data_IF_946371984820
#
_entry.id   IF_946371984820
#
_cell.length_a   1.000
_cell.length_b   1.000
_cell.length_c   1.000
_cell.angle_alpha   90.00
_cell.angle_beta   90.00
_cell.angle_gamma   90.00
#
_symmetry.space_group_name_H-M   'P 1'
#
loop_
_entity.id
_entity.type
_entity.pdbx_description
1 polymer ?
#
# COMPACT_ATOMS: atom_id res chain seq x y z
N UNK A 1 36.93 -6.68 22.92
CA UNK A 1 35.55 -7.33 21.99
C UNK A 1 34.64 -6.94 23.44
N UNK A 2 33.44 -6.14 22.58
CA UNK A 2 32.34 -6.15 23.43
C UNK A 2 31.07 -7.55 24.19
N UNK A 3 31.12 -7.90 24.74
CA UNK A 3 30.32 -8.84 25.67
C UNK A 3 29.16 -8.66 25.12
N UNK A 4 28.30 -7.76 24.52
CA UNK A 4 27.21 -7.34 23.88
C UNK A 4 27.33 -8.21 21.97
N UNK A 5 28.55 -7.80 21.72
CA UNK A 5 28.06 -8.69 20.53
C UNK A 5 28.40 -9.56 20.07
N UNK A 6 28.93 -10.83 20.87
CA UNK A 6 29.37 -11.87 21.80
C UNK A 6 27.70 -12.53 21.48
N UNK A 7 27.03 -11.77 22.51
CA UNK A 7 25.53 -11.99 22.82
C UNK A 7 24.66 -11.83 21.79
N UNK A 8 24.64 -10.88 21.12
CA UNK A 8 23.72 -10.79 19.78
C UNK A 8 24.32 -12.16 19.00
N UNK A 9 25.83 -12.40 18.63
CA UNK A 9 25.90 -13.34 17.70
C UNK A 9 25.48 -14.69 18.15
N UNK A 10 25.20 -15.37 19.50
CA UNK A 10 24.75 -16.50 19.99
C UNK A 10 23.25 -16.00 19.74
N UNK A 11 22.42 -14.76 19.87
CA UNK A 11 20.89 -14.86 19.96
C UNK A 11 21.08 -15.33 18.32
N UNK A 12 21.55 -14.37 17.32
CA UNK A 12 21.22 -14.80 15.88
C UNK A 12 21.52 -15.54 15.14
N UNK A 13 22.62 -16.86 15.81
CA UNK A 13 22.71 -18.18 15.42
C UNK A 13 21.72 -18.95 16.15
N UNK A 14 21.58 -18.99 17.24
CA UNK A 14 20.28 -19.52 17.87
C UNK A 14 19.19 -19.47 17.54
N UNK A 15 18.61 -18.19 16.80
CA UNK A 15 17.60 -17.50 15.70
C UNK A 15 17.38 -18.52 14.48
N UNK A 16 18.21 -18.16 13.65
CA UNK A 16 19.05 -18.86 12.32
C UNK A 16 18.68 -20.77 12.52
N UNK A 17 19.34 -21.32 13.37
CA UNK A 17 19.15 -23.13 13.80
C UNK A 17 17.96 -23.13 14.17
N UNK A 18 16.93 -22.41 14.87
CA UNK A 18 15.88 -22.98 14.98
C UNK A 18 15.17 -22.95 13.28
N UNK A 19 15.24 -21.78 12.40
CA UNK A 19 14.62 -21.97 11.42
C UNK A 19 15.85 -23.12 10.47
N UNK A 20 16.73 -23.32 10.59
CA UNK A 20 17.25 -24.34 9.19
C UNK A 20 16.67 -25.57 9.78
N UNK A 21 16.63 -25.77 11.51
CA UNK A 21 15.91 -26.66 11.57
C UNK A 21 14.84 -27.24 11.49
N UNK A 22 13.60 -26.45 11.54
CA UNK A 22 12.53 -26.30 10.81
C UNK A 22 12.10 -26.41 9.05
N UNK A 23 13.09 -25.96 8.92
CA UNK A 23 13.62 -25.97 6.80
C UNK A 23 13.87 -27.39 6.40
N UNK A 24 14.35 -27.82 6.98
CA UNK A 24 15.49 -28.95 6.80
C UNK A 24 15.11 -30.69 7.57
N UNK A 25 13.94 -30.61 8.73
CA UNK A 25 13.39 -31.05 9.56
C UNK A 25 13.96 -32.78 9.24
N UNK A 26 13.71 -33.41 8.01
CA UNK A 26 13.33 -34.25 7.38
C UNK A 26 14.42 -34.33 6.68
N UNK A 27 15.36 -33.86 6.22
CA UNK A 27 16.44 -33.86 5.34
C UNK A 27 17.87 -33.52 6.27
N UNK A 28 18.43 -34.53 7.43
CA UNK A 28 19.34 -34.61 7.96
C UNK A 28 20.60 -33.84 7.53
N UNK A 29 20.87 -34.78 6.38
CA UNK A 29 22.47 -34.34 5.94
C UNK A 29 22.48 -32.71 5.53
N UNK A 30 21.43 -32.02 5.08
CA UNK A 30 20.98 -30.99 4.38
C UNK A 30 21.24 -29.84 5.70
N UNK A 31 20.23 -30.21 6.95
CA UNK A 31 20.51 -29.55 8.15
C UNK A 31 21.94 -29.79 8.07
N UNK A 32 22.31 -30.09 8.72
CA UNK A 32 24.18 -30.53 9.26
C UNK A 32 24.96 -29.14 8.39
N UNK A 33 24.67 -29.88 7.03
CA UNK A 33 25.35 -28.60 6.07
C UNK A 33 25.48 -27.18 6.31
N UNK A 34 23.85 -27.10 6.32
CA UNK A 34 23.41 -25.66 6.36
C UNK A 34 23.99 -25.02 7.60
N UNK A 35 23.88 -26.10 8.66
CA UNK A 35 24.29 -25.38 10.22
C UNK A 35 25.46 -25.78 10.18
N UNK A 36 26.52 -26.06 9.44
CA UNK A 36 27.89 -25.50 9.35
C UNK A 36 28.64 -24.43 8.60
N UNK A 37 27.56 -24.26 7.43
CA UNK A 37 27.54 -22.94 6.85
C UNK A 37 27.23 -21.70 7.28
N UNK A 38 25.99 -21.77 7.73
CA UNK A 38 25.73 -20.58 8.94
C UNK A 38 26.53 -20.21 10.21
N UNK A 39 26.88 -21.35 10.58
CA UNK A 39 28.02 -20.96 11.47
C UNK A 39 29.39 -20.12 11.32
N UNK A 40 30.03 -20.60 10.48
CA UNK A 40 30.84 -20.08 9.33
C UNK A 40 30.64 -18.60 9.19
N UNK A 41 29.46 -18.35 8.08
CA UNK A 41 29.44 -17.00 8.10
C UNK A 41 29.50 -16.16 8.97
N UNK A 42 28.36 -16.28 10.70
CA UNK A 42 28.44 -15.71 11.36
C UNK A 42 29.19 -15.52 12.34
N UNK A 43 30.64 -16.07 12.37
CA UNK A 43 31.28 -16.41 13.36
C UNK A 43 32.61 -15.30 12.59
N UNK A 44 32.76 -16.04 11.23
CA UNK A 44 33.58 -15.22 9.84
C UNK A 44 33.28 -13.88 10.02
N UNK A 45 32.30 -13.33 9.50
CA UNK A 45 31.42 -11.69 8.72
C UNK A 45 30.73 -11.54 10.01
N UNK A 46 30.96 -12.13 11.29
CA UNK A 46 29.31 -11.12 12.04
C UNK A 46 29.35 -9.96 12.09
N UNK A 47 30.20 -9.22 11.84
CA UNK A 47 30.39 -8.13 11.94
C UNK A 47 29.56 -7.24 10.65
N UNK A 48 29.31 -7.56 9.77
CA UNK A 48 28.63 -7.81 8.52
C UNK A 48 27.28 -8.10 8.15
N UNK A 49 27.05 -9.33 9.28
CA UNK A 49 25.53 -10.20 9.40
C UNK A 49 24.90 -8.99 10.51
N UNK A 50 25.76 -8.63 11.25
CA UNK A 50 25.01 -7.63 12.40
C UNK A 50 24.53 -6.49 11.80
N UNK A 51 25.12 -5.66 10.90
CA UNK A 51 25.23 -4.80 9.91
C UNK A 51 23.95 -4.90 9.16
N UNK A 52 23.94 -5.79 8.33
CA UNK A 52 23.05 -6.53 7.42
C UNK A 52 21.74 -6.15 7.90
N UNK A 53 21.74 -6.95 9.14
CA UNK A 53 20.33 -7.15 10.39
C UNK A 53 19.87 -5.46 10.32
N UNK A 54 20.63 -5.03 10.95
CA UNK A 54 20.92 -3.56 11.44
C UNK A 54 20.45 -2.62 10.17
N UNK A 55 20.43 -2.92 8.96
CA UNK A 55 20.35 -1.90 7.80
C UNK A 55 18.96 -2.54 7.50
N UNK A 56 18.70 -4.15 7.85
CA UNK A 56 17.16 -4.51 7.41
C UNK A 56 15.95 -4.17 8.20
N UNK A 57 16.31 -4.11 9.42
CA UNK A 57 15.57 -3.47 11.03
C UNK A 57 15.52 -1.99 10.33
N UNK A 58 16.25 -1.37 10.09
CA UNK A 58 16.44 0.36 9.85
C UNK A 58 15.63 0.54 8.48
N UNK A 59 15.41 -0.49 7.73
CA UNK A 59 14.67 0.00 6.32
C UNK A 59 13.57 -0.61 6.25
N UNK A 60 12.99 -1.46 7.57
CA UNK A 60 11.71 -2.03 7.84
C UNK A 60 10.81 -1.10 8.54
N UNK A 61 11.70 -0.33 9.52
CA UNK A 61 10.88 0.03 10.66
C UNK A 61 10.93 1.81 9.60
N UNK A 62 11.94 2.16 9.11
CA UNK A 62 11.70 3.51 8.59
C UNK A 62 10.87 3.45 7.24
N UNK A 63 10.72 2.12 6.86
CA UNK A 63 9.99 2.17 5.38
C UNK A 63 8.53 2.18 5.79
N UNK A 64 8.19 1.58 7.07
CA UNK A 64 6.32 1.37 7.21
C UNK A 64 6.60 2.87 7.86
N UNK A 65 7.06 3.60 8.45
CA UNK A 65 7.01 4.96 8.73
C UNK A 65 7.09 6.09 7.38
N UNK A 66 7.65 5.79 6.59
CA UNK A 66 7.73 6.54 5.51
C UNK A 66 6.24 6.21 4.95
N UNK A 67 5.98 5.18 4.47
CA UNK A 67 4.90 4.44 4.24
C UNK A 67 3.64 5.53 4.71
N UNK A 68 3.73 5.40 6.34
CA UNK A 68 2.68 5.99 6.88
C UNK A 68 2.76 7.58 6.85
N UNK A 69 3.70 7.96 6.77
CA UNK A 69 3.94 9.81 6.47
C UNK A 69 3.18 9.94 4.73
N UNK A 70 3.63 8.72 4.13
CA UNK A 70 3.11 8.95 2.48
C UNK A 70 1.59 8.89 3.12
N UNK A 71 1.12 7.89 3.12
CA UNK A 71 -0.56 8.13 3.70
C UNK A 71 -1.62 9.14 4.10
N UNK A 72 -0.56 9.35 5.03
CA UNK A 72 -1.33 10.36 5.91
C UNK A 72 -0.73 11.59 5.88
N UNK A 73 0.36 12.06 6.31
CA UNK A 73 1.08 13.11 5.72
C UNK A 73 0.54 14.15 4.40
N UNK A 74 1.16 13.44 3.58
CA UNK A 74 1.35 14.02 1.98
C UNK A 74 0.20 14.30 1.39
N UNK A 75 -0.14 12.79 1.01
CA UNK A 75 -1.17 12.50 0.21
C UNK A 75 -2.67 13.60 0.34
N UNK A 76 -2.98 13.36 1.96
CA UNK A 76 -4.22 14.59 2.58
C UNK A 76 -3.57 15.88 1.96
N UNK A 77 -2.18 16.04 2.56
CA UNK A 77 -1.60 17.75 2.30
C UNK A 77 -2.16 17.99 0.80
N UNK A 78 -2.07 17.01 -0.47
CA UNK A 78 -2.17 17.14 -2.08
C UNK A 78 -3.77 16.99 -2.16
N UNK A 79 -4.26 16.91 -0.99
CA UNK A 79 -6.19 17.08 -1.58
C UNK A 79 -6.65 15.30 -1.94
N UNK A 80 -5.65 14.27 -1.54
CA UNK A 80 -6.34 12.82 -1.74
C UNK A 80 -6.61 12.30 -0.61
N UNK A 81 -8.02 11.87 -0.26
CA UNK A 81 -8.30 10.86 0.53
C UNK A 81 -8.86 9.55 0.23
N UNK A 82 -8.31 8.56 1.16
CA UNK A 82 -8.26 7.11 1.20
C UNK A 82 -9.72 6.91 0.95
N UNK A 83 -10.42 6.45 -0.21
CA UNK A 83 -11.71 5.96 -0.84
C UNK A 83 -11.65 4.34 -0.96
N UNK A 84 -11.26 3.49 -0.20
CA UNK A 84 -10.96 2.19 0.27
C UNK A 84 -9.73 1.68 -0.32
N UNK A 85 -9.82 0.69 -2.07
CA UNK A 85 -8.91 0.64 -2.54
C UNK A 85 -7.97 1.28 -3.54
N UNK A 86 -8.62 3.07 -3.37
CA UNK A 86 -8.30 3.98 -4.92
C UNK A 86 -8.12 5.25 -3.41
N UNK A 87 -7.12 6.33 -4.16
CA UNK A 87 -7.17 7.11 -3.67
C UNK A 87 -7.87 8.01 -4.82
N UNK A 88 -8.66 8.85 -4.07
CA UNK A 88 -9.64 10.23 -4.35
C UNK A 88 -9.93 11.39 -4.33
N UNK A 89 -9.71 11.90 -5.18
CA UNK A 89 -9.68 13.68 -4.55
C UNK A 89 -11.05 13.43 -3.80
N UNK A 90 -10.48 14.84 -2.60
CA UNK A 90 -12.20 14.87 -1.81
C UNK A 90 -12.65 15.58 -2.54
N UNK A 91 -12.57 16.12 -3.15
CA UNK A 91 -14.22 16.70 -4.56
C UNK A 91 -15.07 15.75 -5.10
N UNK A 92 -14.14 14.51 -5.43
CA UNK A 92 -15.49 13.36 -5.89
C UNK A 92 -15.96 12.71 -5.24
N UNK A 93 -15.28 12.26 -3.77
CA UNK A 93 -16.01 12.30 -2.88
C UNK A 93 -17.02 12.75 -2.27
N UNK A 94 -17.24 13.87 -2.29
CA UNK A 94 -18.53 15.09 -1.93
C UNK A 94 -19.52 14.98 -3.26
N UNK A 95 -19.14 14.86 -4.18
CA UNK A 95 -19.92 14.96 -5.42
C UNK A 95 -20.54 13.55 -5.39
N UNK A 96 -20.04 12.30 -4.80
CA UNK A 96 -20.26 10.89 -4.75
C UNK A 96 -21.56 10.62 -3.49
N UNK A 97 -21.45 12.01 -2.67
CA UNK A 97 -22.11 11.70 -1.28
C UNK A 97 -23.50 12.30 -1.93
N UNK A 98 -23.47 13.45 -2.88
CA UNK A 98 -24.59 14.39 -3.18
C UNK A 98 -25.77 13.87 -3.68
N UNK A 99 -24.39 12.79 -5.07
CA UNK A 99 -25.59 12.10 -5.94
C UNK A 99 -26.58 10.31 -5.19
N UNK A 100 -25.41 10.59 -3.81
CA UNK A 100 -26.75 9.33 -3.09
C UNK A 100 -27.28 10.13 -2.77
N UNK A 101 -27.17 11.17 -1.79
CA UNK A 101 -28.88 11.68 -1.33
C UNK A 101 -30.03 11.96 -2.31
N UNK A 102 -29.80 12.49 -3.34
CA UNK A 102 -30.60 13.06 -4.31
C UNK A 102 -31.28 10.95 -4.56
N UNK A 103 -30.40 10.40 -5.21
CA UNK A 103 -30.67 9.16 -5.47
C UNK A 103 -32.09 8.83 -3.84
N UNK A 104 -31.89 8.89 -3.05
CA UNK A 104 -32.59 8.28 -2.22
C UNK A 104 -33.16 9.26 -2.17
N UNK A 105 -33.21 10.44 -2.04
CA UNK A 105 -34.88 11.41 -2.23
C UNK A 105 -35.70 11.07 -3.64
N UNK A 106 -35.22 10.68 -4.41
CA UNK A 106 -35.65 10.04 -5.92
C UNK A 106 -36.59 8.93 -5.57
N UNK A 107 -35.98 7.82 -4.57
CA UNK A 107 -36.30 7.04 -4.41
C UNK A 107 -37.51 6.96 -3.47
N UNK A 108 -37.31 8.04 -2.20
CA UNK A 108 -38.17 7.93 -1.40
C UNK A 108 -39.50 8.98 -1.79
N UNK A 109 -39.56 9.79 -3.18
CA UNK A 109 -40.51 9.97 -3.94
C UNK A 109 -40.42 11.71 -3.74
N UNK A 110 -39.56 12.00 -2.76
CA UNK A 110 -39.39 13.78 -2.65
C UNK A 110 -39.05 14.41 -3.29
N UNK A 111 -38.61 14.10 -4.77
CA UNK A 111 -38.03 14.57 -5.82
C UNK A 111 -38.45 13.96 -7.36
N UNK A 112 -39.10 14.99 -8.29
CA UNK A 112 -39.47 14.13 -9.33
C UNK A 112 -37.92 13.83 -10.44
N UNK A 113 -38.23 12.43 -10.90
CA UNK A 113 -36.97 11.92 -12.09
C UNK A 113 -36.47 13.22 -12.89
N UNK A 114 -37.38 14.44 -13.66
CA UNK A 114 -36.84 15.27 -14.50
C UNK A 114 -35.98 15.96 -13.65
N UNK A 115 -36.27 16.39 -12.29
CA UNK A 115 -35.68 17.35 -11.33
C UNK A 115 -34.06 16.50 -10.65
N UNK A 116 -34.21 15.69 -10.24
CA UNK A 116 -33.04 14.25 -10.12
C UNK A 116 -32.12 14.69 -11.73
N UNK A 117 -32.13 14.51 -12.31
CA UNK A 117 -31.80 14.40 -13.72
C UNK A 117 -31.28 16.66 -13.91
N UNK A 118 -31.39 16.99 -13.74
CA UNK A 118 -31.80 18.26 -13.72
C UNK A 118 -30.12 18.65 -12.47
N UNK A 119 -29.89 17.92 -11.25
CA UNK A 119 -29.85 18.21 -10.43
C UNK A 119 -28.35 17.21 -10.17
N UNK A 120 -28.25 16.23 -10.73
CA UNK A 120 -27.45 14.77 -11.10
C UNK A 120 -26.68 15.70 -11.74
N UNK A 121 -26.62 16.43 -13.08
CA UNK A 121 -25.57 16.14 -13.89
C UNK A 121 -24.54 16.71 -13.61
N UNK A 122 -24.67 18.26 -13.05
CA UNK A 122 -22.88 18.69 -12.47
C UNK A 122 -22.27 17.98 -11.43
N UNK A 123 -22.51 16.73 -11.00
CA UNK A 123 -22.14 15.78 -9.92
C UNK A 123 -21.39 14.73 -10.24
N UNK A 124 -22.24 14.50 -11.72
CA UNK A 124 -21.55 13.12 -12.50
C UNK A 124 -20.42 13.30 -13.67
N UNK A 125 -20.80 15.15 -13.47
CA UNK A 125 -19.02 15.72 -14.58
C UNK A 125 -18.37 16.08 -13.55
N UNK A 126 -18.27 16.14 -12.18
CA UNK A 126 -17.20 16.17 -11.48
C UNK A 126 -16.62 14.80 -11.03
N UNK A 127 -17.57 13.56 -11.08
CA UNK A 127 -16.78 12.17 -10.34
C UNK A 127 -16.02 11.90 -12.10
N UNK A 128 -16.94 11.91 -13.26
CA UNK A 128 -16.29 11.64 -14.31
C UNK A 128 -14.48 11.93 -14.99
N UNK A 129 -14.13 13.03 -14.19
CA UNK A 129 -12.92 13.51 -13.99
C UNK A 129 -12.96 14.01 -15.21
N UNK A 130 -11.40 14.73 -15.79
CA UNK A 130 -11.16 15.33 -17.37
C UNK A 130 -10.77 14.37 -18.05
N UNK A 131 -10.14 12.91 -18.04
CA UNK A 131 -10.04 12.12 -18.79
C UNK A 131 -11.42 11.61 -19.31
N UNK A 132 -12.70 12.13 -19.08
CA UNK A 132 -13.90 11.59 -19.54
C UNK A 132 -14.28 13.11 -20.46
N UNK A 133 -13.72 14.10 -20.29
CA UNK A 133 -14.22 15.54 -21.27
C UNK A 133 -13.39 15.39 -22.38
N UNK A 134 -12.01 14.35 -22.55
CA UNK A 134 -11.26 14.65 -23.43
C UNK A 134 -12.10 13.34 -24.50
N UNK A 135 -12.63 12.52 -24.07
CA UNK A 135 -13.20 11.19 -24.60
C UNK A 135 -14.63 12.21 -25.52
N UNK A 136 -15.29 12.68 -24.27
CA UNK A 136 -16.59 12.97 -24.52
C UNK A 136 -16.38 13.99 -26.54
N UNK A 137 -15.03 14.70 -26.32
CA UNK A 137 -15.22 15.69 -27.01
C UNK A 137 -14.50 15.08 -28.31
N UNK A 138 -13.27 13.89 -28.18
CA UNK A 138 -13.13 13.01 -29.52
C UNK A 138 -14.40 12.32 -30.08
N UNK A 139 -15.32 11.89 -29.08
CA UNK A 139 -16.51 11.13 -29.87
C UNK A 139 -17.79 12.53 -30.39
N UNK A 140 -17.80 13.59 -30.10
CA UNK A 140 -18.28 14.57 -30.78
C UNK A 140 -17.89 14.87 -31.96
N UNK A 141 -16.57 14.86 -31.97
CA UNK A 141 -16.01 15.63 -33.13
C UNK A 141 -15.90 14.66 -34.43
N UNK A 142 -15.61 13.30 -34.20
CA UNK A 142 -16.03 11.93 -35.18
C UNK A 142 -17.28 11.92 -35.44
N UNK A 143 -18.49 12.47 -34.91
CA UNK A 143 -20.21 12.36 -34.93
C UNK A 143 -19.95 14.11 -36.54
N UNK A 144 -19.23 15.07 -35.76
CA UNK A 144 -19.18 16.11 -37.47
C UNK A 144 -18.52 15.94 -38.40
N UNK A 145 -17.69 14.75 -38.17
CA UNK A 145 -16.92 14.44 -39.82
C UNK A 145 -17.40 13.08 -40.42
N UNK A 146 -18.48 12.22 -40.24
CA UNK A 146 -19.24 11.10 -40.81
C UNK A 146 -20.82 11.97 -40.94
#
# INVERSE_FOLDING_TARGET
>A
MNELYFVLQVIVFSYLMFWIYMTFRDAQLLMGLATVASAYVIFLHGLSVTLLAAFFLLFVVLGSHLQMFIQFGLMPFLGYQHGGDRFVKEEQVKAQQRLGELQQALREGEISSAEYERASKPFQKAIAGPASEEFFAEASQRRRLG
#
